data_IF_330725617432
#
_entry.id   IF_330725617432
#
_cell.length_a   1.000
_cell.length_b   1.000
_cell.length_c   1.000
_cell.angle_alpha   90.00
_cell.angle_beta   90.00
_cell.angle_gamma   90.00
#
_symmetry.space_group_name_H-M   'P 1'
#
loop_
_entity.id
_entity.type
_entity.pdbx_description
1 polymer ?
#
# COMPACT_ATOMS: atom_id res chain seq x y z
N UNK A 1 3.50 -7.05 -0.71
CA UNK A 1 4.54 -5.87 -1.24
C UNK A 1 4.37 -4.94 0.38
N UNK A 2 3.14 -4.62 0.32
CA UNK A 2 2.57 -3.52 1.10
C UNK A 2 2.70 -4.14 2.77
N UNK A 3 2.56 -5.26 3.28
CA UNK A 3 2.80 -5.95 4.17
C UNK A 3 4.16 -5.61 4.58
N UNK A 4 4.87 -6.30 3.72
CA UNK A 4 6.78 -5.38 4.30
C UNK A 4 6.53 -4.34 4.93
N UNK A 5 5.84 -3.18 4.45
CA UNK A 5 6.50 -1.64 5.21
C UNK A 5 5.53 -1.92 6.25
N UNK A 6 4.01 -2.82 6.16
CA UNK A 6 3.31 -1.98 7.48
C UNK A 6 4.08 -2.64 8.65
N UNK A 7 4.57 -3.72 8.52
CA UNK A 7 5.29 -5.10 9.69
C UNK A 7 6.76 -4.46 9.71
N UNK A 8 7.32 -3.36 9.54
CA UNK A 8 8.91 -2.89 9.30
C UNK A 8 8.80 -2.13 11.09
N UNK A 9 9.99 -2.26 11.18
CA UNK A 9 10.80 -2.11 12.33
C UNK A 9 10.55 -2.89 13.85
N UNK A 10 10.03 -2.80 15.07
CA UNK A 10 10.21 -3.12 16.16
C UNK A 10 8.36 -3.60 16.37
N UNK A 11 7.85 -3.24 15.71
CA UNK A 11 6.30 -3.89 16.11
C UNK A 11 5.80 -4.95 15.79
N UNK A 12 6.06 -5.34 14.70
CA UNK A 12 6.33 -6.51 13.50
C UNK A 12 4.72 -6.34 13.01
N UNK A 13 4.20 -5.52 13.11
CA UNK A 13 2.74 -5.64 13.25
C UNK A 13 1.93 -4.14 12.59
N UNK A 14 1.09 -4.39 11.53
CA UNK A 14 0.25 -3.10 10.97
C UNK A 14 -0.65 -3.50 9.92
N UNK A 15 -1.27 -2.29 9.24
CA UNK A 15 -2.44 -2.35 8.50
C UNK A 15 -1.79 -2.29 7.10
N UNK A 16 -3.09 -2.89 6.57
CA UNK A 16 -2.75 -2.68 5.09
C UNK A 16 -3.55 -2.56 4.39
N UNK A 17 -4.02 -1.36 3.63
CA UNK A 17 -5.20 -0.46 3.25
C UNK A 17 -5.51 -0.92 1.48
N UNK A 18 -7.03 -1.48 1.03
CA UNK A 18 -6.98 -1.38 -0.38
C UNK A 18 -7.68 0.08 -0.34
N UNK A 19 -6.93 0.40 -1.27
CA UNK A 19 -7.22 2.02 -1.88
C UNK A 19 -7.97 1.69 -3.33
N UNK A 20 -9.16 2.69 -3.85
CA UNK A 20 -9.71 3.08 -5.10
C UNK A 20 -10.23 3.86 -4.95
N UNK A 21 -8.95 4.94 -5.78
CA UNK A 21 -9.05 6.79 -5.71
C UNK A 21 -8.67 7.14 -7.13
N UNK A 22 -9.60 7.79 -7.40
CA UNK A 22 -9.24 8.79 -8.99
C UNK A 22 -7.58 9.21 -8.76
N UNK A 23 -7.24 9.93 -9.67
CA UNK A 23 -6.25 10.64 -9.44
C UNK A 23 -4.53 9.46 -9.07
N UNK A 24 -3.80 10.90 -8.40
CA UNK A 24 -2.63 9.95 -7.71
C UNK A 24 -1.13 10.21 -8.46
N UNK A 25 -0.37 10.39 -8.67
CA UNK A 25 1.44 10.80 -9.26
C UNK A 25 1.54 9.20 -9.07
N UNK A 26 1.92 8.85 -10.63
CA UNK A 26 2.53 7.81 -10.76
C UNK A 26 4.13 8.02 -10.48
N UNK A 27 4.99 7.64 -9.76
CA UNK A 27 6.39 8.28 -9.02
C UNK A 27 7.31 7.66 -10.03
N UNK A 28 6.69 6.66 -10.91
CA UNK A 28 7.60 6.02 -11.33
C UNK A 28 7.84 6.45 -13.21
N UNK A 29 6.49 6.66 -13.53
CA UNK A 29 6.44 7.54 -14.57
C UNK A 29 6.82 8.85 -14.30
N UNK A 30 7.00 9.59 -13.32
CA UNK A 30 7.43 10.89 -13.12
C UNK A 30 9.21 10.77 -13.23
N UNK A 31 9.68 9.49 -11.96
CA UNK A 31 11.11 10.02 -11.77
C UNK A 31 11.73 9.89 -13.50
N UNK A 32 10.85 9.12 -14.54
CA UNK A 32 11.33 8.83 -15.71
C UNK A 32 12.03 10.20 -16.40
N UNK A 33 11.09 11.21 -16.00
CA UNK A 33 11.24 12.72 -16.62
C UNK A 33 12.35 13.31 -16.92
N UNK A 34 13.02 12.74 -15.52
CA UNK A 34 13.75 13.62 -14.88
C UNK A 34 15.46 13.13 -14.57
N UNK A 35 15.55 11.77 -15.29
CA UNK A 35 16.56 10.96 -14.90
C UNK A 35 16.92 10.47 -13.47
N UNK A 36 15.19 11.06 -12.79
CA UNK A 36 15.82 10.25 -11.48
C UNK A 36 15.52 8.77 -10.89
N UNK A 37 16.89 8.98 -10.80
CA UNK A 37 16.82 6.79 -10.73
C UNK A 37 16.85 6.88 -8.67
N UNK A 38 15.81 6.20 -8.09
CA UNK A 38 15.72 6.01 -7.08
C UNK A 38 15.94 5.08 -6.74
N UNK A 39 16.31 4.08 -5.60
CA UNK A 39 16.45 3.04 -4.97
C UNK A 39 15.06 2.30 -4.51
N UNK A 40 13.84 2.99 -4.73
CA UNK A 40 12.84 2.64 -4.36
C UNK A 40 11.42 2.44 -5.79
N UNK A 41 12.22 2.47 -6.68
CA UNK A 41 10.66 2.99 -7.71
C UNK A 41 10.12 1.83 -7.79
N UNK A 42 11.06 0.16 -7.26
CA UNK A 42 10.04 -1.01 -7.43
C UNK A 42 9.15 -1.08 -6.31
N UNK A 43 8.57 -0.08 -5.70
CA UNK A 43 7.54 0.05 -4.66
C UNK A 43 6.16 0.67 -5.83
N UNK A 44 6.34 0.76 -6.93
CA UNK A 44 5.56 1.47 -7.73
C UNK A 44 4.72 2.28 -6.91
N UNK A 45 5.44 3.25 -6.50
CA UNK A 45 4.53 4.28 -5.14
C UNK A 45 3.48 4.83 -6.61
N UNK A 46 2.08 5.36 -5.83
CA UNK A 46 1.36 6.25 -6.27
C UNK A 46 1.63 7.54 -4.97
N UNK A 47 1.45 8.50 -5.71
CA UNK A 47 1.36 9.70 -4.26
C UNK A 47 0.76 10.53 -4.62
N UNK A 48 -0.73 10.80 -3.69
CA UNK A 48 -1.59 11.54 -2.87
C UNK A 48 -1.27 12.51 -2.54
N UNK A 49 -0.99 13.75 -3.24
CA UNK A 49 -1.06 15.17 -2.19
C UNK A 49 -2.47 15.57 -2.07
N UNK A 50 -2.35 15.81 -0.46
CA UNK A 50 -2.92 15.81 0.66
C UNK A 50 -4.15 14.47 0.94
N UNK A 51 -3.59 13.63 0.43
CA UNK A 51 -3.78 12.62 1.35
C UNK A 51 -5.22 11.92 0.54
N UNK A 52 -5.35 11.01 1.42
CA UNK A 52 -6.80 10.32 0.33
C UNK A 52 -8.31 9.70 1.26
N UNK A 53 -9.32 10.11 0.85
CA UNK A 53 -10.52 10.34 1.89
C UNK A 53 -10.73 8.82 2.05
N UNK A 54 -11.85 9.47 3.31
CA UNK A 54 -11.68 7.67 4.14
C UNK A 54 -12.94 6.53 2.59
N UNK A 55 -13.58 7.62 2.07
CA UNK A 55 -14.60 6.67 1.16
C UNK A 55 -13.52 5.99 -0.13
N UNK A 56 -12.00 6.19 -0.06
CA UNK A 56 -11.43 5.49 -1.27
C UNK A 56 -11.11 4.21 -0.46
N UNK A 57 -11.37 4.54 0.67
CA UNK A 57 -10.42 3.22 1.57
C UNK A 57 -11.89 1.48 1.45
N UNK A 58 -10.91 1.28 0.56
CA UNK A 58 -12.26 0.09 0.41
C UNK A 58 -11.92 -1.42 1.46
N UNK A 59 -10.90 -1.61 2.26
CA UNK A 59 -10.77 -2.87 2.78
C UNK A 59 -9.39 -2.55 3.82
N UNK A 60 -9.19 -2.93 4.85
CA UNK A 60 -7.89 -3.12 5.87
C UNK A 60 -7.95 -4.42 6.44
N UNK A 61 -6.60 -4.78 6.35
CA UNK A 61 -6.09 -5.87 6.72
C UNK A 61 -5.05 -5.87 7.75
N UNK A 62 -5.01 -6.71 9.02
CA UNK A 62 -4.48 -6.25 9.60
C UNK A 62 -2.56 -7.82 9.62
N UNK A 63 -1.47 -7.67 9.55
CA UNK A 63 -0.76 -8.29 9.71
C UNK A 63 0.04 -8.40 10.96
N UNK A 64 0.76 -9.59 11.12
CA UNK A 64 1.72 -9.54 11.96
C UNK A 64 2.74 -10.95 11.11
N UNK A 65 4.01 -10.39 11.19
CA UNK A 65 5.37 -10.77 10.73
C UNK A 65 5.68 -11.90 11.30
N UNK A 66 5.74 -13.33 11.11
CA UNK A 66 6.11 -14.48 11.87
C UNK A 66 7.59 -14.36 11.72
N UNK A 67 7.90 -14.35 10.31
CA UNK A 67 9.66 -15.03 9.90
C UNK A 67 9.80 -14.44 9.07
N UNK A 68 10.91 -13.84 8.94
CA UNK A 68 11.96 -13.66 7.40
C UNK A 68 12.74 -15.15 7.42
N UNK A 69 12.74 -15.49 6.27
CA UNK A 69 13.97 -16.49 5.73
C UNK A 69 15.26 -15.69 5.42
N UNK A 70 16.49 -16.33 5.83
CA UNK A 70 17.30 -15.42 6.35
C UNK A 70 18.36 -15.39 4.87
N UNK A 71 18.03 -16.47 3.67
CA UNK A 71 18.47 -16.97 2.71
C UNK A 71 18.00 -16.31 1.59
N UNK A 72 16.51 -16.33 1.37
CA UNK A 72 15.60 -15.64 0.73
C UNK A 72 15.34 -14.49 0.49
N UNK A 73 15.18 -14.18 1.97
CA UNK A 73 14.53 -12.52 2.23
C UNK A 73 12.93 -12.84 2.64
N UNK A 74 12.52 -14.56 2.04
CA UNK A 74 11.22 -13.88 2.33
C UNK A 74 10.65 -14.18 3.48
N UNK A 75 9.01 -13.36 3.09
CA UNK A 75 8.57 -12.94 4.94
C UNK A 75 7.36 -14.14 4.61
N UNK A 76 7.11 -14.73 5.60
CA UNK A 76 6.00 -15.15 6.04
C UNK A 76 5.00 -14.15 7.14
N UNK A 77 3.73 -14.27 6.85
CA UNK A 77 2.96 -13.25 7.36
C UNK A 77 1.37 -13.95 8.34
N UNK A 78 1.17 -13.70 9.46
CA UNK A 78 0.24 -13.80 9.78
C UNK A 78 -1.25 -12.77 9.14
N UNK A 79 -2.67 -13.36 9.15
CA UNK A 79 -3.46 -12.93 8.56
C UNK A 79 -4.31 -12.04 9.91
N UNK A 80 -4.26 -11.23 11.12
CA UNK A 80 -5.19 -11.26 12.13
C UNK A 80 -6.28 -10.77 11.81
N UNK A 81 -7.06 -10.86 10.77
CA UNK A 81 -8.36 -9.94 10.22
C UNK A 81 -8.47 -9.17 9.57
N UNK A 82 -9.56 -8.95 8.54
CA UNK A 82 -9.85 -7.87 7.68
C UNK A 82 -11.25 -7.35 8.43
N UNK A 83 -11.18 -6.01 7.78
CA UNK A 83 -12.83 -5.53 7.40
C UNK A 83 -12.59 -4.41 6.56
N UNK A 84 -14.15 -4.76 6.08
CA UNK A 84 -14.37 -4.05 4.99
C UNK A 84 -14.86 -2.76 5.62
N UNK A 85 -14.63 -1.51 4.80
CA UNK A 85 -15.11 -0.23 5.21
C UNK A 85 -16.50 0.18 4.12
N UNK A 86 -17.78 -0.14 5.31
CA UNK A 86 -19.17 0.06 5.09
C UNK A 86 -19.72 1.53 4.39
N UNK A 87 -18.18 2.38 4.27
CA UNK A 87 -18.56 3.95 3.59
C UNK A 87 -17.66 3.89 2.77
N UNK A 88 -16.85 3.00 1.72
CA UNK A 88 -16.83 3.00 0.69
C UNK A 88 -17.55 3.23 -0.38
N UNK A 89 -17.21 4.03 -1.41
CA UNK A 89 -17.95 4.48 -2.93
C UNK A 89 -17.28 4.10 -3.85
N UNK A 90 -17.75 3.26 -4.71
CA UNK A 90 -17.30 2.44 -5.61
C UNK A 90 -17.51 3.76 -7.03
N UNK A 91 -18.46 4.94 -6.81
CA UNK A 91 -18.69 5.14 -7.76
C UNK A 91 -18.68 6.75 -8.49
N UNK A 92 -16.88 6.81 -7.99
CA UNK A 92 -15.57 7.78 -8.23
C UNK A 92 -15.38 7.27 -9.68
N UNK A 93 -15.07 6.16 -9.59
CA UNK A 93 -14.21 5.92 -10.76
C UNK A 93 -14.74 5.71 -12.23
N UNK A 94 -16.08 5.50 -12.00
CA UNK A 94 -16.98 5.22 -13.42
C UNK A 94 -17.10 6.13 -14.51
N UNK A 95 -16.98 7.58 -13.65
CA UNK A 95 -16.85 8.78 -14.96
C UNK A 95 -15.21 9.28 -14.83
N UNK A 96 -14.84 8.48 -16.08
CA UNK A 96 -13.63 9.05 -17.18
C UNK A 96 -13.22 8.47 -18.38
#
# INVERSE_FOLDING_TARGET
MAQKFATYGAAKTGWVYEIEAPGGIDVNATAHLNGYESPYLWNKEIDFPGGIAGEHIKSACKYHLLKTDPATKVNTYENLGCQTNRHFQDDLVAAH
#
